data_IF_789553996022
#
_entry.id   IF_789553996022
#
_cell.length_a   1.000
_cell.length_b   1.000
_cell.length_c   1.000
_cell.angle_alpha   90.00
_cell.angle_beta   90.00
_cell.angle_gamma   90.00
#
_symmetry.space_group_name_H-M   'P 1'
#
loop_
_entity.id
_entity.type
_entity.pdbx_description
1 polymer ?
#
# COMPACT_ATOMS: atom_id res chain seq x y z
N UNK A 1 61.73 -44.43 11.64
CA UNK A 1 60.84 -42.89 12.08
C UNK A 1 59.85 -42.76 10.80
N UNK A 2 58.90 -43.88 9.68
CA UNK A 2 58.23 -43.70 8.68
C UNK A 2 56.59 -43.47 9.21
N UNK A 3 56.03 -43.91 10.63
CA UNK A 3 54.68 -44.45 11.10
C UNK A 3 54.28 -43.22 10.92
N UNK A 4 55.17 -42.13 11.90
CA UNK A 4 53.90 -40.66 12.63
C UNK A 4 53.78 -39.93 11.39
N UNK A 5 54.53 -39.78 10.04
CA UNK A 5 54.14 -38.83 9.15
C UNK A 5 52.48 -39.20 8.41
N UNK A 6 52.72 -40.37 8.18
CA UNK A 6 51.30 -41.03 7.50
C UNK A 6 50.13 -40.66 8.11
N UNK A 7 50.05 -40.74 9.62
CA UNK A 7 48.96 -40.62 10.87
C UNK A 7 48.56 -38.93 10.33
N UNK A 8 49.53 -37.71 10.14
CA UNK A 8 49.50 -36.55 10.70
C UNK A 8 48.56 -36.37 8.97
N UNK A 9 49.11 -37.02 8.00
CA UNK A 9 48.37 -36.44 6.76
C UNK A 9 47.11 -37.29 6.68
N UNK A 10 46.32 -38.27 7.06
CA UNK A 10 45.45 -38.70 7.60
C UNK A 10 44.38 -37.83 8.08
N UNK A 11 44.90 -37.83 9.46
CA UNK A 11 44.33 -36.94 10.37
C UNK A 11 44.01 -35.28 9.66
N UNK A 12 45.10 -34.80 8.70
CA UNK A 12 44.60 -33.35 8.01
C UNK A 12 43.64 -33.39 7.33
N UNK A 13 43.89 -34.46 6.52
CA UNK A 13 42.58 -34.66 5.88
C UNK A 13 41.37 -35.00 6.44
N UNK A 14 41.32 -35.61 7.12
CA UNK A 14 40.04 -35.93 7.83
C UNK A 14 39.49 -34.46 8.54
N UNK A 15 40.31 -33.61 9.36
CA UNK A 15 39.96 -32.44 9.85
C UNK A 15 39.67 -31.21 8.27
N UNK A 16 40.32 -31.22 7.60
CA UNK A 16 39.79 -30.72 5.98
C UNK A 16 38.22 -31.06 5.71
N UNK A 17 37.97 -32.25 5.22
CA UNK A 17 36.58 -33.06 4.93
C UNK A 17 35.95 -32.74 5.96
N UNK A 18 36.12 -32.33 7.26
CA UNK A 18 34.79 -32.20 8.01
C UNK A 18 34.56 -31.02 8.39
N UNK A 19 35.50 -29.96 8.29
CA UNK A 19 36.01 -28.63 8.38
C UNK A 19 34.82 -28.06 7.00
N UNK A 20 35.09 -28.93 5.67
CA UNK A 20 34.30 -28.22 4.85
C UNK A 20 32.76 -28.51 4.57
N UNK A 21 32.48 -30.02 5.28
CA UNK A 21 31.14 -30.50 5.49
C UNK A 21 30.31 -29.82 6.64
N UNK A 22 31.30 -28.74 7.63
CA UNK A 22 30.79 -28.24 8.72
C UNK A 22 30.11 -26.59 8.00
N UNK A 23 31.08 -26.33 7.50
CA UNK A 23 31.27 -25.26 6.68
C UNK A 23 30.23 -25.08 5.46
N UNK A 24 29.63 -26.10 4.67
CA UNK A 24 27.95 -26.15 4.02
C UNK A 24 27.35 -26.36 4.82
N UNK A 25 26.91 -27.43 5.94
CA UNK A 25 25.97 -27.35 6.50
C UNK A 25 25.67 -25.46 7.14
N UNK A 26 26.47 -24.87 7.44
CA UNK A 26 26.48 -23.70 7.61
C UNK A 26 25.61 -22.54 7.08
N UNK A 27 26.50 -23.16 5.53
CA UNK A 27 25.35 -22.03 4.25
C UNK A 27 24.22 -22.37 4.24
N UNK A 28 23.48 -23.59 4.45
CA UNK A 28 22.62 -24.13 3.96
C UNK A 28 21.33 -23.84 5.24
N UNK A 29 21.64 -22.85 6.35
CA UNK A 29 21.20 -22.67 7.35
C UNK A 29 19.96 -21.32 7.30
N UNK A 30 20.15 -20.67 6.05
CA UNK A 30 19.95 -19.31 5.31
C UNK A 30 18.83 -18.76 4.50
N UNK A 31 18.02 -19.44 4.41
CA UNK A 31 16.92 -19.45 3.47
C UNK A 31 15.45 -19.83 4.00
N UNK A 32 15.41 -19.36 5.25
CA UNK A 32 14.09 -19.03 6.02
C UNK A 32 13.06 -18.06 5.46
N UNK A 33 12.71 -17.74 4.22
CA UNK A 33 11.68 -16.69 4.21
C UNK A 33 10.72 -16.85 4.89
N UNK A 34 10.88 -15.76 6.06
CA UNK A 34 9.34 -15.81 7.34
C UNK A 34 8.38 -14.67 6.40
N UNK A 35 7.75 -15.62 5.09
CA UNK A 35 6.79 -14.93 4.29
C UNK A 35 5.69 -14.83 5.74
N UNK A 36 5.80 -13.55 6.56
CA UNK A 36 4.57 -12.74 7.42
C UNK A 36 3.02 -13.17 6.67
N UNK A 37 2.30 -14.37 7.22
CA UNK A 37 1.24 -14.75 7.03
C UNK A 37 0.26 -13.45 6.90
N UNK A 38 -0.22 -13.14 5.56
CA UNK A 38 -0.76 -11.98 5.37
C UNK A 38 -2.31 -11.95 5.25
N UNK A 39 -3.21 -11.08 5.88
CA UNK A 39 -4.49 -11.07 5.77
C UNK A 39 -5.09 -10.97 4.92
N UNK A 40 -5.94 -11.48 4.02
CA UNK A 40 -6.96 -10.63 2.82
C UNK A 40 -7.79 -9.75 3.31
N UNK A 41 -8.62 -8.20 2.84
CA UNK A 41 -9.20 -7.61 3.52
C UNK A 41 -9.53 -6.66 2.27
N UNK A 42 -10.93 -5.94 2.81
CA UNK A 42 -11.45 -5.01 2.04
C UNK A 42 -10.58 -3.72 1.81
N UNK A 43 -10.98 -2.98 0.97
CA UNK A 43 -10.10 -1.78 0.19
C UNK A 43 -11.12 -0.87 0.33
N UNK A 44 -11.65 0.51 0.87
CA UNK A 44 -12.14 1.34 0.48
C UNK A 44 -11.53 2.51 0.95
N UNK A 45 -12.86 3.95 0.76
CA UNK A 45 -12.05 5.10 0.74
C UNK A 45 -12.70 6.01 0.78
N UNK A 46 -12.10 7.48 1.34
CA UNK A 46 -12.86 8.62 1.87
C UNK A 46 -12.41 9.65 1.49
N UNK A 47 -12.58 10.78 0.01
CA UNK A 47 -12.35 11.23 -0.28
C UNK A 47 -13.24 13.09 0.13
N UNK A 48 -12.06 13.40 0.88
CA UNK A 48 -12.57 14.68 1.88
C UNK A 48 -12.26 15.79 0.31
N UNK A 49 -11.88 15.55 -0.63
CA UNK A 49 -11.60 16.57 -1.35
C UNK A 49 -12.58 17.31 -2.61
N UNK A 50 -12.47 18.32 -3.30
CA UNK A 50 -13.38 18.90 -3.90
C UNK A 50 -13.35 18.44 -5.13
N UNK A 51 -11.68 17.45 -5.71
CA UNK A 51 -11.80 16.87 -6.58
C UNK A 51 -12.09 15.32 -6.71
N UNK A 52 -12.16 14.39 -8.10
CA UNK A 52 -12.54 13.34 -7.76
C UNK A 52 -10.71 12.13 -7.81
N UNK A 53 -11.19 11.29 -6.90
CA UNK A 53 -10.38 9.88 -7.14
C UNK A 53 -10.71 9.00 -8.27
N UNK A 54 -10.31 8.98 -9.38
CA UNK A 54 -10.56 8.37 -10.45
C UNK A 54 -9.80 6.86 -10.37
N UNK A 55 -9.20 6.40 -9.91
CA UNK A 55 -8.70 4.98 -9.52
C UNK A 55 -7.48 5.25 -8.39
N UNK A 56 -7.25 4.20 -6.92
CA UNK A 56 -6.52 4.29 -6.63
C UNK A 56 -6.04 3.10 -6.67
N UNK A 57 -5.05 2.83 -5.46
CA UNK A 57 -4.23 1.58 -5.18
C UNK A 57 -3.66 1.72 -3.37
N UNK A 58 -3.71 0.38 -3.15
CA UNK A 58 -3.10 0.53 -1.64
C UNK A 58 -2.01 -1.15 -1.88
N UNK A 59 -0.61 -0.60 -1.60
CA UNK A 59 0.25 -1.87 -1.78
C UNK A 59 -0.17 -2.72 -3.31
N UNK A 60 -1.03 -2.11 -4.17
CA UNK A 60 -1.10 -2.59 -5.85
C UNK A 60 -2.22 -3.02 -5.81
N UNK A 61 -3.61 -3.30 -4.19
CA UNK A 61 -4.84 -3.39 -4.42
C UNK A 61 -5.57 -2.65 -4.78
N UNK A 62 -6.60 -2.67 -5.83
CA UNK A 62 -7.19 -1.57 -6.00
C UNK A 62 -8.43 -1.14 -5.48
N UNK A 63 -8.69 0.23 -5.21
CA UNK A 63 -9.93 0.52 -4.46
C UNK A 63 -11.05 0.95 -5.24
N UNK A 64 -11.87 1.83 -4.55
CA UNK A 64 -13.33 2.10 -5.12
C UNK A 64 -13.04 3.26 -5.95
N UNK A 65 -13.71 3.54 -7.12
CA UNK A 65 -13.83 4.96 -7.90
C UNK A 65 -14.31 5.96 -6.79
N UNK A 66 -13.87 6.84 -6.65
CA UNK A 66 -14.28 8.10 -5.26
C UNK A 66 -15.03 9.33 -5.96
N UNK A 67 -15.82 9.74 -6.25
CA UNK A 67 -16.42 11.33 -6.58
C UNK A 67 -15.84 12.06 -5.53
N UNK A 68 -15.72 13.66 -5.52
CA UNK A 68 -15.55 15.04 -4.54
C UNK A 68 -16.23 14.70 -3.37
N UNK A 69 -16.11 14.54 -1.99
CA UNK A 69 -16.28 14.60 -0.56
C UNK A 69 -17.43 13.85 -0.48
N UNK A 70 -17.39 12.29 -0.79
CA UNK A 70 -18.09 11.15 -0.57
C UNK A 70 -16.96 9.75 0.14
N UNK A 71 -17.40 8.81 0.47
CA UNK A 71 -16.42 7.75 1.03
C UNK A 71 -17.56 6.80 1.45
N UNK A 72 -16.53 5.64 1.87
CA UNK A 72 -17.32 4.63 2.75
C UNK A 72 -18.52 3.58 2.30
N UNK A 73 -19.16 3.91 0.94
CA UNK A 73 -20.28 3.32 0.44
C UNK A 73 -19.88 2.54 -0.74
N UNK A 74 -18.93 1.94 -0.22
CA UNK A 74 -18.25 0.70 -1.59
C UNK A 74 -16.70 0.20 -0.87
N UNK A 75 -16.19 -0.90 -1.17
CA UNK A 75 -15.63 -1.33 -0.82
C UNK A 75 -15.06 -2.73 -2.19
N UNK A 76 -13.81 -2.56 -2.11
CA UNK A 76 -13.12 -3.61 -3.30
C UNK A 76 -12.31 -4.35 -2.51
N UNK A 77 -12.07 -5.80 -3.04
CA UNK A 77 -10.92 -6.81 -2.51
C UNK A 77 -9.94 -6.89 -2.39
N UNK A 78 -8.97 -7.51 -1.66
CA UNK A 78 -7.76 -7.75 -1.87
C UNK A 78 -6.75 -7.32 -1.58
N UNK A 79 -6.92 -6.20 -0.55
CA UNK A 79 -6.14 -5.61 -0.14
C UNK A 79 -5.52 -6.46 0.66
N UNK A 80 -4.07 -6.07 1.16
CA UNK A 80 -3.40 -7.49 1.97
C UNK A 80 -2.67 -6.87 3.05
N UNK A 81 -2.71 -7.00 4.40
CA UNK A 81 -2.42 -6.33 6.09
C UNK A 81 -1.94 -7.53 7.01
N UNK A 82 -0.88 -7.49 7.47
CA UNK A 82 -0.42 -8.14 8.45
C UNK A 82 -1.26 -8.18 9.39
N UNK A 83 -1.78 -10.20 10.00
CA UNK A 83 -2.83 -10.14 11.05
C UNK A 83 -2.09 -9.84 12.52
N UNK A 84 -0.86 -9.11 12.83
CA UNK A 84 -0.08 -8.46 13.86
C UNK A 84 0.48 -7.13 13.45
N UNK A 85 0.06 -5.83 14.03
CA UNK A 85 0.56 -4.75 13.36
C UNK A 85 2.12 -5.04 14.25
N UNK A 86 3.22 -4.04 13.52
CA UNK A 86 4.35 -3.82 13.80
C UNK A 86 4.92 -2.31 13.67
N UNK A 87 5.96 -1.77 14.90
CA UNK A 87 6.23 -0.59 14.70
C UNK A 87 6.84 -0.01 12.93
N UNK A 88 6.55 0.99 12.32
CA UNK A 88 7.05 1.31 10.86
C UNK A 88 6.45 0.41 10.01
N UNK A 89 5.02 -0.29 10.26
CA UNK A 89 4.21 -0.89 9.27
C UNK A 89 3.41 0.50 8.40
N UNK A 90 3.43 0.68 7.14
CA UNK A 90 3.40 1.64 5.79
C UNK A 90 2.49 0.96 4.80
N UNK A 91 1.44 1.67 4.29
CA UNK A 91 1.30 1.43 2.92
C UNK A 91 1.89 2.17 1.73
N UNK A 92 2.00 2.02 0.20
CA UNK A 92 2.07 2.71 -0.40
C UNK A 92 0.67 2.86 -1.30
N UNK A 93 0.62 3.77 -1.44
CA UNK A 93 -0.88 5.01 -2.10
C UNK A 93 -1.03 5.50 -3.41
N UNK A 94 -1.20 4.77 -4.40
CA UNK A 94 -1.00 5.61 -5.94
C UNK A 94 -2.42 5.66 -6.06
N UNK A 95 -2.72 7.12 -6.48
CA UNK A 95 -4.00 7.72 -7.09
C UNK A 95 -4.11 8.63 -8.12
N UNK A 96 -4.86 8.66 -9.10
CA UNK A 96 -5.43 9.52 -9.98
C UNK A 96 -6.36 10.43 -9.52
N UNK A 97 -5.93 11.58 -9.43
CA UNK A 97 -6.95 12.88 -8.92
C UNK A 97 -7.19 13.44 -10.52
N UNK A 98 -8.66 13.61 -10.37
CA UNK A 98 -9.29 14.78 -11.35
C UNK A 98 -9.55 16.26 -10.76
N UNK A 99 -9.15 17.11 -11.04
CA UNK A 99 -9.57 18.46 -10.29
C UNK A 99 -10.57 18.76 -10.86
N UNK A 100 -11.21 18.54 -11.95
CA UNK A 100 -12.75 18.69 -12.76
C UNK A 100 -13.60 18.20 -13.01
N UNK A 101 -13.52 17.29 -11.94
CA UNK A 101 -14.71 16.11 -11.52
C UNK A 101 -16.41 16.48 -11.70
N UNK A 102 -16.30 18.25 -11.39
CA UNK A 102 -17.89 18.79 -11.02
C UNK A 102 -18.28 18.91 -12.65
N UNK A 103 -18.74 18.13 -13.84
CA UNK A 103 -19.31 18.20 -15.16
C UNK A 103 -20.33 19.53 -14.92
N UNK A 104 -20.39 20.93 -15.58
CA UNK A 104 -21.53 21.13 -16.48
C UNK A 104 -21.65 21.01 -17.74
N UNK A 105 -20.78 20.47 -18.12
CA UNK A 105 -20.61 20.46 -19.28
C UNK A 105 -21.03 19.30 -20.14
N UNK A 106 -22.15 19.33 -21.39
CA UNK A 106 -22.68 17.98 -21.87
C UNK A 106 -21.26 17.35 -22.54
N UNK A 107 -21.09 15.62 -22.17
CA UNK A 107 -20.42 14.69 -22.87
C UNK A 107 -21.33 14.45 -23.79
N UNK A 108 -20.18 14.32 -24.89
CA UNK A 108 -20.87 13.27 -26.23
C UNK A 108 -21.27 12.18 -25.43
N UNK A 109 -22.20 11.69 -26.10
CA UNK A 109 -22.78 10.15 -26.01
C UNK A 109 -21.74 8.80 -25.52
N UNK A 110 -21.34 7.90 -24.71
CA UNK A 110 -20.67 7.12 -24.25
C UNK A 110 -20.20 5.94 -25.60
N UNK A 111 -18.70 6.24 -25.85
CA UNK A 111 -18.66 4.83 -27.12
C UNK A 111 -18.40 5.53 -28.31
N UNK A 112 -18.83 7.08 -28.29
CA UNK A 112 -18.60 7.49 -30.28
C UNK A 112 -16.91 8.32 -29.62
N UNK A 113 -16.85 8.67 -30.77
CA UNK A 113 -15.33 8.92 -31.52
C UNK A 113 -14.88 10.64 -30.49
N UNK A 114 -16.28 11.22 -30.80
CA UNK A 114 -16.06 12.49 -29.91
C UNK A 114 -16.11 12.20 -28.28
N UNK A 115 -16.89 11.22 -28.09
CA UNK A 115 -16.68 10.95 -26.48
C UNK A 115 -14.91 11.05 -25.91
N UNK A 116 -14.62 9.74 -26.67
CA UNK A 116 -13.29 9.70 -26.85
C UNK A 116 -12.24 10.42 -27.02
N UNK A 117 -12.59 11.22 -27.68
CA UNK A 117 -11.62 12.79 -28.08
C UNK A 117 -11.60 13.70 -27.05
N UNK A 118 -12.55 14.40 -26.51
CA UNK A 118 -13.47 14.68 -25.07
C UNK A 118 -12.66 14.14 -23.92
N UNK A 119 -12.74 12.54 -23.69
CA UNK A 119 -12.12 12.05 -22.45
C UNK A 119 -10.71 12.37 -22.17
N UNK A 120 -9.72 12.06 -23.56
CA UNK A 120 -8.79 12.12 -23.71
C UNK A 120 -8.40 13.83 -23.69
N UNK A 121 -9.12 14.52 -24.11
CA UNK A 121 -8.65 16.55 -23.52
C UNK A 121 -8.91 16.45 -22.12
N UNK A 122 -10.19 15.69 -21.66
CA UNK A 122 -9.98 16.29 -19.99
C UNK A 122 -9.11 15.26 -19.53
N UNK A 123 -8.49 14.00 -19.36
CA UNK A 123 -7.81 13.29 -19.34
C UNK A 123 -6.27 13.83 -19.05
N UNK A 124 -6.01 14.95 -19.75
CA UNK A 124 -5.06 15.54 -20.04
C UNK A 124 -4.83 15.96 -18.27
N UNK A 125 -5.62 16.70 -17.77
CA UNK A 125 -5.58 17.22 -16.52
C UNK A 125 -5.70 16.77 -15.16
N UNK A 126 -5.54 15.38 -15.40
CA UNK A 126 -5.12 14.63 -14.10
C UNK A 126 -3.58 14.87 -14.19
N UNK A 127 -4.11 14.60 -12.80
CA UNK A 127 -2.60 14.47 -11.85
C UNK A 127 -2.72 12.74 -11.08
N UNK A 128 -1.14 12.48 -11.05
CA UNK A 128 -0.99 11.45 -10.97
C UNK A 128 -0.14 10.88 -9.60
N UNK A 129 -0.38 10.71 -8.29
CA UNK A 129 0.30 10.79 -7.20
C UNK A 129 0.98 9.77 -6.52
N UNK A 130 1.28 9.72 -5.51
CA UNK A 130 1.97 8.25 -5.24
C UNK A 130 2.67 8.62 -3.41
N UNK A 131 2.37 8.15 -2.41
CA UNK A 131 2.66 8.61 -0.84
C UNK A 131 3.22 7.01 -0.44
N UNK A 132 4.14 6.72 0.43
CA UNK A 132 4.48 6.38 1.58
C UNK A 132 4.24 6.62 3.19
N UNK A 133 2.96 5.87 3.52
CA UNK A 133 2.05 6.68 4.87
C UNK A 133 2.13 5.26 5.63
N UNK A 134 1.91 5.93 7.36
CA UNK A 134 2.40 5.08 8.24
C UNK A 134 0.96 4.58 8.53
N UNK A 135 0.71 3.36 8.37
CA UNK A 135 -0.73 2.53 9.28
C UNK A 135 -0.31 2.83 10.63
N UNK A 136 -1.05 3.75 11.32
CA UNK A 136 -1.54 3.60 12.56
C UNK A 136 -1.54 2.14 13.06
N UNK A 137 -1.06 2.19 14.47
CA UNK A 137 -1.05 1.11 15.17
C UNK A 137 -2.82 0.17 15.58
N UNK A 138 -3.25 -1.10 15.00
CA UNK A 138 -4.59 -1.91 15.48
C UNK A 138 -4.00 -3.18 15.89
N UNK A 139 -5.19 -3.36 16.90
CA UNK A 139 -4.85 -4.70 17.73
C UNK A 139 -5.63 -5.89 17.05
N UNK A 140 -6.81 -5.65 16.43
CA UNK A 140 -7.49 -6.69 15.33
C UNK A 140 -7.12 -5.70 14.31
N UNK A 141 -6.71 -6.79 12.69
CA UNK A 141 -6.76 -6.28 11.60
C UNK A 141 -8.31 -6.38 10.83
N UNK A 142 -8.35 -4.85 10.24
CA UNK A 142 -9.69 -4.69 9.32
C UNK A 142 -9.47 -4.44 8.17
N UNK A 143 -10.75 -3.93 8.15
CA UNK A 143 -10.69 -3.08 6.37
C UNK A 143 -9.21 -2.08 6.28
N UNK A 144 -9.13 -1.38 4.80
CA UNK A 144 -7.94 -1.13 4.68
C UNK A 144 -8.30 0.42 4.13
N UNK A 145 -8.46 1.25 5.02
CA UNK A 145 -9.47 2.35 4.62
C UNK A 145 -8.67 3.65 4.10
N UNK A 146 -8.45 3.78 2.77
CA UNK A 146 -7.86 5.25 2.90
C UNK A 146 -8.90 6.52 2.68
N UNK A 147 -8.29 7.59 3.14
CA UNK A 147 -8.44 9.18 3.19
C UNK A 147 -7.74 10.13 2.68
N UNK A 148 -8.33 10.08 1.46
CA UNK A 148 -7.61 11.70 0.23
C UNK A 148 -7.78 13.00 1.45
N UNK A 149 -7.02 13.77 1.38
CA UNK A 149 -6.52 14.92 1.74
C UNK A 149 -6.44 15.87 0.84
N UNK A 150 -6.95 17.65 0.95
CA UNK A 150 -6.08 18.64 0.69
C UNK A 150 -4.50 18.57 0.67
N UNK A 151 -3.86 18.96 -0.36
CA UNK A 151 -2.78 19.01 -0.42
C UNK A 151 -1.93 17.68 -0.88
N UNK A 152 -2.78 16.78 -1.09
CA UNK A 152 -2.33 15.67 -1.84
C UNK A 152 -1.96 14.52 -0.83
N UNK A 153 -2.44 14.80 0.45
CA UNK A 153 -2.17 13.91 1.63
C UNK A 153 -2.91 12.54 1.42
N UNK A 154 -2.33 11.80 2.06
CA UNK A 154 -3.42 10.29 2.13
C UNK A 154 -3.16 9.83 3.64
N UNK A 155 -4.33 9.31 4.56
CA UNK A 155 -4.08 8.16 5.17
C UNK A 155 -4.71 7.26 5.14
N UNK A 156 -4.07 6.00 5.76
CA UNK A 156 -4.27 4.83 5.75
C UNK A 156 -4.44 3.89 6.92
N UNK A 157 -5.76 3.63 7.49
CA UNK A 157 -5.85 2.59 8.55
C UNK A 157 -6.59 1.23 8.37
N UNK A 158 -6.04 0.55 8.97
CA UNK A 158 -6.46 -1.33 8.90
C UNK A 158 -6.92 -1.79 9.62
N UNK A 159 -7.89 -1.30 10.16
CA UNK A 159 -8.75 -1.34 12.04
C UNK A 159 -9.99 -1.84 11.55
N UNK A 160 -10.93 -2.81 12.81
CA UNK A 160 -12.66 -2.68 12.37
C UNK A 160 -13.26 -1.62 13.30
N UNK A 161 -12.62 0.09 13.22
CA UNK A 161 -13.31 0.49 13.77
C UNK A 161 -14.12 1.56 12.96
N UNK A 162 -15.79 1.49 12.79
CA UNK A 162 -16.05 2.35 11.62
C UNK A 162 -15.68 3.98 11.91
N UNK A 163 -15.80 4.64 10.78
CA UNK A 163 -15.55 5.54 10.48
C UNK A 163 -16.95 6.44 11.39
N UNK A 164 -16.91 7.92 12.16
CA UNK A 164 -17.25 8.28 12.61
C UNK A 164 -17.08 7.92 14.24
N UNK A 165 -16.64 6.65 14.45
CA UNK A 165 -16.43 6.18 16.44
C UNK A 165 -15.27 7.13 16.68
N UNK A 166 -15.33 7.18 17.82
CA UNK A 166 -14.40 8.33 18.62
C UNK A 166 -13.48 7.66 18.79
N UNK A 167 -12.96 6.22 18.75
CA UNK A 167 -11.33 5.61 18.50
C UNK A 167 -11.13 5.75 16.98
N UNK A 168 -11.82 5.85 15.80
CA UNK A 168 -11.20 5.59 15.03
C UNK A 168 -10.15 6.87 14.45
N UNK A 169 -9.31 6.61 14.11
CA UNK A 169 -8.05 7.68 14.05
C UNK A 169 -7.81 8.90 13.35
N UNK A 170 -8.96 8.71 12.06
CA UNK A 170 -9.04 9.30 10.95
C UNK A 170 -10.64 9.94 10.65
N UNK A 171 -11.17 10.70 11.63
CA UNK A 171 -12.58 11.29 11.47
C UNK A 171 -12.19 12.74 11.38
N UNK A 172 -11.65 12.65 9.95
CA UNK A 172 -11.80 14.17 9.08
C UNK A 172 -13.29 14.37 8.48
N UNK A 173 -13.56 15.69 8.71
CA UNK A 173 -14.69 16.42 7.92
C UNK A 173 -14.67 16.23 6.41
N UNK A 174 -16.27 15.26 5.96
CA UNK A 174 -16.03 14.87 4.61
C UNK A 174 -16.12 15.95 3.47
N UNK A 175 -15.66 17.22 3.98
CA UNK A 175 -15.92 18.89 3.19
C UNK A 175 -14.87 19.50 4.13
N UNK A 176 -13.36 19.16 2.99
CA UNK A 176 -11.97 20.12 3.43
C UNK A 176 -12.00 21.22 2.30
N UNK A 177 -11.65 22.31 2.76
CA UNK A 177 -11.17 23.15 1.83
C UNK A 177 -9.43 23.15 1.50
N UNK A 178 -9.30 22.97 0.46
CA UNK A 178 -7.89 23.11 -0.15
C UNK A 178 -7.56 24.39 0.04
N UNK A 179 -5.89 24.68 1.08
CA UNK A 179 -5.47 26.01 1.27
C UNK A 179 -5.11 26.36 -0.49
N UNK A 180 -4.61 27.52 -0.33
CA UNK A 180 -4.31 27.87 -1.45
C UNK A 180 -2.33 27.73 -1.45
N UNK A 181 -2.14 27.48 -0.74
CA UNK A 181 -0.66 27.37 -0.22
C UNK A 181 -0.75 25.79 0.59
N UNK A 182 -0.26 24.63 -0.14
CA UNK A 182 0.40 23.58 0.51
C UNK A 182 1.95 23.77 0.86
N UNK A 183 1.90 23.12 2.16
CA UNK A 183 2.89 23.72 3.01
C UNK A 183 3.21 22.10 3.34
N UNK A 184 4.43 21.45 2.63
CA UNK A 184 5.00 20.54 2.95
C UNK A 184 5.73 20.20 4.32
N UNK A 185 5.15 19.94 5.24
CA UNK A 185 5.60 19.21 6.44
C UNK A 185 6.92 18.32 6.32
#
# INVERSE_FOLDING_TARGET
MFGTLIRSVAHMRSISSIGFLVLCLLVLSSCSSNKSRMLSTSVTGYNHTSAAINRFTVNGAVGPNLGPRIGGGSEVCCGMIPPVWKPGLRAIVEWEKDPKSNFPEKWPPLGTDEFRAKLKKHAANYSHHVANVEIPKYDVAGSLKVHFLPCDQVRVSADNIKFGEPDYPYNYPMNMEEPKVCTSL
#
